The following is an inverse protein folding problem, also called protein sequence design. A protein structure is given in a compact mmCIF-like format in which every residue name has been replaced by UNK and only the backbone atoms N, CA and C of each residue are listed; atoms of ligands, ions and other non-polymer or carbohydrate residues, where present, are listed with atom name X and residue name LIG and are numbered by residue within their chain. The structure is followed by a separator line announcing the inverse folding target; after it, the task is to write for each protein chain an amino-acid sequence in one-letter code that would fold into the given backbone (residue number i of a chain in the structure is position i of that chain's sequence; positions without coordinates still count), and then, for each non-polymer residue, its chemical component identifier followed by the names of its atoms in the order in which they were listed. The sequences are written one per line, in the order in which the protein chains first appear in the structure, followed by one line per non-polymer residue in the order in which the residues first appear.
data_IF_382877965789
#
_entry.id   IF_382877965789
#
_cell.length_a   1.000
_cell.length_b   1.000
_cell.length_c   1.000
_cell.angle_alpha   90.00
_cell.angle_beta   90.00
_cell.angle_gamma   90.00
#
_symmetry.space_group_name_H-M   'P 1'
#
loop_
_entity.id
_entity.type
_entity.pdbx_description
1 polymer ?
#
# COMPACT_ATOMS: atom_id res chain seq x y z
N UNK A 1 21.19 -9.03 2.76
CA UNK A 1 20.87 -7.97 1.84
C UNK A 1 21.27 -6.68 2.23
N UNK A 2 21.98 -5.82 1.69
CA UNK A 2 22.74 -4.52 1.97
C UNK A 2 21.35 -3.61 2.82
N UNK A 3 21.68 -2.77 3.22
CA UNK A 3 20.51 -2.24 4.29
C UNK A 3 20.44 -0.06 3.75
N UNK A 4 19.70 0.59 3.39
CA UNK A 4 19.78 1.66 4.44
C UNK A 4 18.95 2.37 5.72
N UNK A 5 19.36 4.07 5.77
CA UNK A 5 18.57 4.06 7.26
C UNK A 5 17.82 4.84 6.98
N UNK A 6 16.71 5.01 7.58
CA UNK A 6 15.99 5.77 7.60
C UNK A 6 15.34 6.09 8.70
N UNK A 7 15.34 7.29 9.56
CA UNK A 7 15.97 7.51 10.96
C UNK A 7 14.43 8.83 11.10
N UNK A 8 13.51 8.78 9.70
CA UNK A 8 12.66 9.40 9.89
C UNK A 8 11.08 9.09 10.26
N UNK A 9 10.12 9.79 10.83
CA UNK A 9 9.04 9.04 11.51
C UNK A 9 7.96 10.17 10.87
N UNK A 10 8.24 10.90 9.77
CA UNK A 10 7.34 11.50 9.82
C UNK A 10 6.90 10.56 7.91
N UNK A 11 5.38 10.80 7.93
CA UNK A 11 4.72 9.94 7.37
C UNK A 11 5.22 10.49 5.25
N UNK A 12 5.40 11.93 5.57
CA UNK A 12 4.66 11.88 4.19
C UNK A 12 6.61 12.10 3.36
N UNK A 13 7.33 12.51 4.38
CA UNK A 13 9.08 12.37 3.79
C UNK A 13 9.20 10.41 4.03
N UNK A 14 8.09 9.54 4.47
CA UNK A 14 9.00 8.14 4.65
C UNK A 14 8.12 7.59 3.14
N UNK A 15 7.15 8.47 2.86
CA UNK A 15 6.52 7.67 1.34
C UNK A 15 7.41 8.02 0.53
N UNK A 16 7.70 9.61 0.60
CA UNK A 16 8.57 10.21 -0.74
C UNK A 16 10.41 9.24 -0.61
N UNK A 17 10.60 8.54 0.48
CA UNK A 17 11.87 7.56 0.52
C UNK A 17 11.44 6.71 -0.45
N UNK A 18 10.11 5.77 -0.04
CA UNK A 18 10.00 4.38 -1.03
C UNK A 18 10.21 4.75 -2.57
N UNK A 19 9.00 6.32 -3.03
CA UNK A 19 9.31 6.45 -3.95
C UNK A 19 10.65 6.68 -5.04
N UNK A 20 11.82 7.36 -3.85
CA UNK A 20 13.08 7.38 -4.41
C UNK A 20 14.20 6.38 -4.90
N UNK A 21 13.41 5.78 -3.75
CA UNK A 21 14.51 4.30 -3.44
C UNK A 21 14.09 3.47 -4.51
N UNK A 22 12.78 3.43 -4.81
CA UNK A 22 12.49 2.46 -6.44
C UNK A 22 12.76 3.14 -7.31
N UNK A 23 13.02 4.87 -7.93
CA UNK A 23 12.66 5.05 -9.33
C UNK A 23 14.26 5.71 -9.17
N UNK A 24 14.75 6.08 -8.30
CA UNK A 24 16.39 7.43 -8.34
C UNK A 24 17.30 6.67 -7.84
N UNK A 25 17.08 6.01 -6.58
CA UNK A 25 18.52 5.35 -5.48
C UNK A 25 19.26 4.44 -6.68
N UNK A 26 20.77 4.49 -6.95
CA UNK A 26 21.14 3.83 -7.78
C UNK A 26 21.68 2.60 -7.32
N UNK A 27 21.25 1.40 -7.11
CA UNK A 27 21.85 0.05 -6.82
C UNK A 27 20.97 -0.35 -7.52
N UNK A 28 21.76 -1.76 -8.12
CA UNK A 28 21.24 -2.37 -9.24
C UNK A 28 20.94 -3.81 -8.26
N UNK A 29 21.82 -4.11 -6.89
CA UNK A 29 21.64 -5.05 -6.09
C UNK A 29 20.39 -4.72 -5.20
N UNK A 30 19.78 -5.93 -4.48
CA UNK A 30 18.52 -5.74 -3.50
C UNK A 30 18.88 -5.04 -2.69
N UNK A 31 18.01 -4.65 -1.67
CA UNK A 31 18.20 -3.25 -0.53
C UNK A 31 17.08 -3.51 0.16
N UNK A 32 17.39 -3.34 1.61
CA UNK A 32 15.72 -3.01 1.86
C UNK A 32 16.42 -1.91 3.41
N UNK A 33 15.49 -1.26 3.95
CA UNK A 33 15.44 -0.68 5.35
C UNK A 33 14.02 -0.54 5.85
N UNK A 34 14.36 -0.62 7.23
CA UNK A 34 13.27 -0.92 8.72
C UNK A 34 12.91 1.03 8.84
N UNK A 35 11.53 1.03 9.07
CA UNK A 35 11.23 2.37 9.37
C UNK A 35 9.84 2.72 9.68
N UNK A 36 9.50 3.40 10.67
CA UNK A 36 8.47 3.65 11.16
C UNK A 36 7.70 5.33 11.33
N UNK A 37 6.32 5.46 11.16
CA UNK A 37 5.32 6.91 11.46
C UNK A 37 4.97 7.02 12.67
N UNK A 38 5.01 8.18 12.98
CA UNK A 38 4.03 9.08 14.01
C UNK A 38 2.79 8.39 13.39
N UNK A 39 2.06 8.83 14.35
CA UNK A 39 0.09 8.30 14.32
C UNK A 39 0.14 9.10 13.10
N UNK A 40 -0.42 8.13 12.24
CA UNK A 40 -0.98 8.44 10.48
C UNK A 40 -1.74 7.49 10.19
N UNK A 41 -2.37 7.57 8.93
CA UNK A 41 -2.93 6.84 8.46
C UNK A 41 -2.73 6.65 6.96
N UNK A 42 -2.15 5.39 6.44
CA UNK A 42 -1.46 5.71 5.11
C UNK A 42 -2.70 4.85 4.16
N UNK A 43 -3.50 5.52 3.50
CA UNK A 43 -4.13 5.00 2.06
C UNK A 43 -3.68 4.47 0.91
N UNK A 44 -4.23 3.94 0.73
CA UNK A 44 -4.04 3.25 -1.35
C UNK A 44 -3.92 3.91 -2.11
N UNK A 45 -2.85 4.23 -3.24
CA UNK A 45 -2.91 4.72 -4.35
C UNK A 45 -4.03 5.28 -4.94
N UNK A 46 -5.14 4.15 -4.57
CA UNK A 46 -6.08 3.92 -5.92
C UNK A 46 -7.34 4.41 -4.72
N UNK A 47 -7.19 4.69 -3.15
CA UNK A 47 -8.53 5.10 -2.65
C UNK A 47 -8.83 6.12 -2.39
N UNK A 48 -10.42 6.45 -2.50
CA UNK A 48 -10.80 7.85 -1.78
C UNK A 48 -10.62 8.08 -0.23
N UNK A 49 -10.02 9.17 -0.40
CA UNK A 49 -9.65 9.55 1.68
C UNK A 49 -11.13 9.44 2.09
N UNK A 50 -11.83 10.06 1.41
CA UNK A 50 -13.22 10.35 2.05
C UNK A 50 -14.33 9.56 2.67
N UNK A 51 -14.16 8.12 1.91
CA UNK A 51 -14.73 6.94 2.11
C UNK A 51 -14.04 6.26 2.78
N UNK A 52 -12.26 5.88 2.77
CA UNK A 52 -11.71 5.36 3.46
C UNK A 52 -11.56 5.65 4.54
N UNK A 53 -11.61 6.70 5.32
CA UNK A 53 -10.82 6.79 6.82
C UNK A 53 -11.70 8.26 6.90
N UNK A 54 -12.02 8.19 8.65
CA UNK A 54 -12.59 9.08 9.76
C UNK A 54 -11.78 10.20 10.16
N UNK A 55 -11.76 11.14 8.65
CA UNK A 55 -11.08 12.12 8.62
C UNK A 55 -11.29 13.19 9.76
N UNK A 56 -12.61 13.24 10.28
CA UNK A 56 -13.22 14.08 11.42
C UNK A 56 -12.46 13.35 12.91
N UNK A 57 -12.21 12.27 13.09
CA UNK A 57 -11.54 11.49 14.25
C UNK A 57 -9.63 11.85 14.14
N UNK A 58 -9.24 11.66 12.56
CA UNK A 58 -7.66 12.03 12.26
C UNK A 58 -7.70 13.83 13.16
N UNK A 59 -8.11 14.40 12.25
CA UNK A 59 -7.95 15.99 12.81
C UNK A 59 -8.40 16.21 14.19
N UNK A 60 -9.29 15.58 14.95
CA UNK A 60 -9.31 15.36 16.50
C UNK A 60 -7.96 14.75 17.05
N UNK A 61 -7.46 13.94 16.52
CA UNK A 61 -6.54 13.36 17.09
C UNK A 61 -5.02 14.12 16.62
N UNK A 62 -5.16 14.79 15.93
CA UNK A 62 -3.32 15.15 14.80
C UNK A 62 -3.03 13.83 14.41
N UNK A 63 -4.19 12.98 13.83
CA UNK A 63 -3.11 11.73 12.93
C UNK A 63 -3.09 12.29 11.87
N UNK A 64 -1.76 12.22 11.23
CA UNK A 64 -1.63 12.49 9.56
C UNK A 64 -2.32 11.09 8.62
N UNK A 65 -2.74 11.90 7.65
CA UNK A 65 -3.19 11.30 6.22
C UNK A 65 -1.98 11.61 5.59
N UNK A 66 -1.77 10.22 4.76
CA UNK A 66 -0.68 10.17 3.88
C UNK A 66 -1.17 9.40 2.41
N UNK A 67 -0.78 9.03 0.98
CA UNK A 67 -1.36 8.03 0.41
C UNK A 67 -0.12 7.58 -0.02
N UNK A 68 0.25 6.33 -0.39
CA UNK A 68 1.44 5.44 -0.74
C UNK A 68 1.31 5.44 -1.97
N UNK A 69 2.51 4.99 -2.65
CA UNK A 69 2.30 4.68 -4.56
C UNK A 69 1.97 3.27 -4.73
N UNK A 70 1.70 2.29 -3.80
CA UNK A 70 0.94 1.25 -4.31
C UNK A 70 -0.43 1.27 -3.76
N UNK A 71 -0.98 0.15 -4.34
CA UNK A 71 -2.52 -0.14 -4.27
C UNK A 71 -2.43 -1.00 -2.78
N UNK A 72 -3.49 -1.26 -2.35
CA UNK A 72 -3.99 -2.11 -1.38
C UNK A 72 -5.01 -0.61 -0.76
N UNK A 73 -5.69 -1.33 0.58
CA UNK A 73 -6.37 -0.97 1.74
C UNK A 73 -5.70 0.01 2.53
N UNK A 74 -6.61 1.08 3.68
CA UNK A 74 -5.97 1.80 4.09
C UNK A 74 -5.06 1.14 5.89
N UNK A 75 -4.10 1.67 6.10
CA UNK A 75 -3.39 0.91 7.05
C UNK A 75 -3.28 2.26 8.40
N UNK A 76 -3.38 1.90 9.33
CA UNK A 76 -2.68 2.77 10.75
C UNK A 76 -1.60 2.47 10.95
N UNK A 77 -0.65 3.57 11.23
CA UNK A 77 0.44 3.51 11.92
C UNK A 77 0.90 4.00 12.80
N UNK A 78 1.41 3.49 13.91
CA UNK A 78 2.02 4.34 15.52
C UNK A 78 3.22 4.17 15.26
N UNK A 79 4.34 4.47 16.24
CA UNK A 79 5.51 4.20 16.65
C UNK A 79 5.65 2.63 16.86
N UNK A 80 4.82 1.97 17.39
CA UNK A 80 4.84 0.65 17.78
C UNK A 80 4.19 -0.25 16.62
N UNK A 81 4.49 0.29 15.09
CA UNK A 81 4.42 -0.47 14.20
C UNK A 81 5.32 -0.30 13.40
N UNK A 82 6.47 -1.45 13.09
CA UNK A 82 7.71 -1.06 12.45
C UNK A 82 7.21 -1.50 10.81
N UNK A 83 7.72 -0.87 10.04
CA UNK A 83 7.54 -1.17 8.34
C UNK A 83 8.69 -1.52 7.85
N UNK A 84 9.18 -2.43 7.02
CA UNK A 84 9.54 -2.67 6.03
C UNK A 84 9.96 -2.44 4.59
N UNK A 85 10.78 -2.26 3.75
CA UNK A 85 10.84 -2.15 2.53
C UNK A 85 11.87 -2.90 1.75
N UNK A 86 11.33 -3.28 0.57
CA UNK A 86 12.39 -4.18 0.13
C UNK A 86 12.72 -3.30 -1.15
N UNK A 87 13.35 -3.01 -2.34
CA UNK A 87 13.85 -3.01 -3.73
C UNK A 87 14.67 -3.79 -4.04
N UNK A 88 14.17 -4.38 -5.15
CA UNK A 88 15.12 -4.44 -5.99
C UNK A 88 14.57 -5.19 -7.15
N UNK A 89 14.91 -6.39 -8.39
CA UNK A 89 14.71 -6.97 -9.50
C UNK A 89 13.40 -7.55 -9.08
N UNK A 90 13.06 -8.33 -7.87
CA UNK A 90 12.42 -9.48 -7.85
C UNK A 90 12.00 -9.10 -6.38
N UNK A 91 11.75 -7.81 -5.54
CA UNK A 91 10.96 -7.97 -4.28
C UNK A 91 10.02 -8.91 -3.83
N UNK A 92 10.43 -9.19 -2.88
CA UNK A 92 9.38 -9.93 -2.26
C UNK A 92 9.50 -10.30 -0.16
N UNK A 93 8.33 -10.57 0.19
CA UNK A 93 8.45 -10.23 1.66
C UNK A 93 9.30 -11.49 2.44
N UNK A 94 9.35 -12.57 1.74
CA UNK A 94 10.07 -13.55 2.17
C UNK A 94 11.05 -13.91 3.08
N UNK A 95 12.05 -12.61 2.92
CA UNK A 95 13.12 -12.26 3.91
C UNK A 95 12.63 -12.08 5.14
N UNK A 96 11.55 -11.21 5.04
CA UNK A 96 11.27 -10.67 6.86
C UNK A 96 9.88 -11.69 7.62
N UNK A 97 10.05 -12.66 6.39
CA UNK A 97 9.00 -14.26 7.16
C UNK A 97 10.52 -15.25 7.42
N UNK A 98 11.08 -15.13 6.66
CA UNK A 98 12.69 -16.23 7.29
C UNK A 98 12.84 -15.14 8.48
N UNK A 99 12.74 -14.28 8.70
CA UNK A 99 14.00 -13.58 9.77
C UNK A 99 12.80 -13.34 10.64
N UNK A 100 11.22 -13.21 10.69
CA UNK A 100 10.47 -13.80 12.04
C UNK A 100 10.59 -14.99 12.34
N UNK A 101 10.88 -16.09 11.53
CA UNK A 101 10.80 -17.68 11.71
C UNK A 101 11.94 -18.07 12.47
N UNK A 102 12.98 -16.67 12.23
CA UNK A 102 14.65 -17.21 12.68
C UNK A 102 14.82 -16.56 14.58
N UNK A 103 13.76 -15.68 14.40
CA UNK A 103 12.99 -15.20 15.91
C UNK A 103 11.87 -15.90 16.78
N UNK A 104 11.74 -17.02 16.35
CA UNK A 104 10.82 -18.23 16.85
C UNK A 104 9.40 -17.72 16.58
N UNK A 105 9.26 -17.11 15.79
CA UNK A 105 7.32 -16.57 15.11
C UNK A 105 7.12 -17.56 13.97
N UNK A 106 6.61 -18.45 14.28
CA UNK A 106 5.81 -18.93 13.05
C UNK A 106 4.99 -18.28 11.80
N UNK A 107 5.74 -17.44 11.30
CA UNK A 107 5.20 -16.53 10.48
C UNK A 107 5.01 -17.45 8.62
N UNK A 108 3.44 -16.84 8.55
CA UNK A 108 3.48 -17.63 7.18
C UNK A 108 3.39 -16.75 6.27
N UNK A 109 3.28 -16.82 4.92
CA UNK A 109 2.27 -15.97 3.63
C UNK A 109 1.16 -16.45 3.39
N UNK A 110 0.26 -15.67 3.52
CA UNK A 110 -0.91 -16.09 3.62
C UNK A 110 -2.19 -15.17 2.64
N UNK A 111 -2.69 -15.35 1.74
CA UNK A 111 -3.76 -14.83 1.30
C UNK A 111 -3.21 -13.87 0.05
N UNK A 112 -3.43 -12.48 -0.80
CA UNK A 112 -3.06 -12.10 -1.41
C UNK A 112 -1.70 -11.11 -1.42
N UNK A 113 -1.66 -10.85 -0.14
CA UNK A 113 -0.61 -9.81 0.51
C UNK A 113 -0.66 -9.80 2.19
N UNK A 114 -0.90 -10.74 3.04
CA UNK A 114 -0.51 -11.20 4.29
C UNK A 114 0.13 -11.55 4.70
N UNK A 115 1.14 -11.40 6.33
CA UNK A 115 1.85 -12.40 6.84
C UNK A 115 1.03 -12.65 7.92
N UNK A 116 0.81 -14.00 8.50
CA UNK A 116 -0.20 -14.61 9.39
C UNK A 116 0.71 -15.18 10.46
N UNK A 117 0.07 -14.92 11.67
CA UNK A 117 0.49 -16.22 12.86
C UNK A 117 -0.60 -16.63 13.67
N UNK A 118 -0.30 -18.10 14.02
CA UNK A 118 -1.46 -18.69 14.38
C UNK A 118 -3.33 -18.04 14.07
N UNK A 119 -3.21 -17.87 12.97
CA UNK A 119 -4.60 -17.75 11.74
C UNK A 119 -4.58 -16.37 11.93
N UNK A 120 -4.24 -15.29 12.76
CA UNK A 120 -3.95 -13.84 13.13
C UNK A 120 -3.19 -13.37 11.76
N UNK A 121 -3.96 -11.88 11.33
CA UNK A 121 -2.89 -11.14 10.68
C UNK A 121 -1.36 -10.57 11.64
N UNK A 122 -0.65 -10.59 11.02
CA UNK A 122 0.44 -9.31 11.97
C UNK A 122 1.42 -8.84 10.89
N UNK A 123 1.08 -8.55 9.46
CA UNK A 123 1.38 -8.03 8.56
C UNK A 123 0.57 -7.44 7.36
N UNK A 124 0.35 -6.58 6.65
CA UNK A 124 0.09 -6.46 5.16
C UNK A 124 1.05 -5.52 4.72
N UNK A 125 1.10 -5.95 2.81
CA UNK A 125 2.51 -5.82 2.30
C UNK A 125 1.87 -5.40 1.06
N UNK A 126 2.34 -4.28 0.25
CA UNK A 126 1.71 -4.35 -0.96
C UNK A 126 2.80 -3.73 -1.99
N UNK A 127 3.35 -4.29 -3.30
CA UNK A 127 4.16 -3.85 -4.31
C UNK A 127 3.56 -2.73 -5.05
N UNK A 128 5.00 -2.47 -6.01
CA UNK A 128 4.78 -1.70 -7.03
C UNK A 128 5.90 -1.81 -8.44
N UNK A 129 5.45 -1.86 -9.28
CA UNK A 129 6.95 -2.13 -10.66
C UNK A 129 7.22 -0.68 -10.97
N UNK A 130 8.39 -0.59 -11.19
CA UNK A 130 8.98 0.52 -11.61
C UNK A 130 10.23 0.21 -12.97
N UNK A 131 9.79 0.48 -14.21
CA UNK A 131 10.91 -0.27 -15.08
C UNK A 131 11.11 -1.66 -14.78
N UNK A 132 12.73 -2.17 -14.13
CA UNK A 132 13.02 -3.48 -14.13
C UNK A 132 12.85 -3.57 -12.60
N UNK A 133 12.37 -2.45 -12.13
CA UNK A 133 12.57 -2.19 -10.20
C UNK A 133 11.41 -2.86 -9.53
N UNK A 134 11.18 -3.58 -8.63
CA UNK A 134 9.90 -3.45 -7.84
C UNK A 134 10.26 -2.86 -6.56
N UNK A 135 9.17 -2.82 -5.66
CA UNK A 135 9.16 -2.29 -4.19
C UNK A 135 8.43 -3.16 -3.38
N UNK A 136 8.67 -3.55 -2.52
CA UNK A 136 7.73 -4.59 -1.61
C UNK A 136 7.78 -4.08 -0.25
N UNK A 137 6.69 -3.17 0.09
CA UNK A 137 6.52 -2.92 1.32
C UNK A 137 5.83 -3.36 2.17
N UNK A 138 5.65 -3.49 3.55
CA UNK A 138 4.53 -4.17 4.48
C UNK A 138 4.69 -3.43 5.77
N UNK A 139 4.09 -3.59 6.33
CA UNK A 139 4.01 -3.48 8.49
C UNK A 139 4.47 -4.80 9.01
N UNK A 140 4.62 -4.71 10.41
CA UNK A 140 4.89 -5.35 11.72
C UNK A 140 4.28 -5.07 12.56
N UNK A 141 2.88 -5.33 12.98
CA UNK A 141 2.36 -4.68 14.48
C UNK A 141 3.16 -5.36 15.40
N UNK A 142 3.78 -4.65 16.25
CA UNK A 142 4.70 -5.33 16.96
C UNK A 142 3.50 -4.51 18.37
N UNK A 143 3.12 -3.66 18.68
CA UNK A 143 2.59 -3.00 19.59
C UNK A 143 0.95 -2.50 19.56
N UNK A 144 0.57 -2.10 18.49
CA UNK A 144 0.02 -0.83 17.77
C UNK A 144 -0.84 -1.23 18.82
N UNK A 145 -1.44 0.23 18.62
CA UNK A 145 -3.21 0.53 19.31
C UNK A 145 -4.06 0.21 18.44
N UNK A 146 -4.84 -1.22 18.37
CA UNK A 146 -5.79 -1.78 17.75
C UNK A 146 -7.42 -1.08 18.30
N UNK A 147 -7.30 0.09 18.96
CA UNK A 147 -8.79 0.77 19.12
C UNK A 147 -8.50 1.80 18.23
N UNK A 148 -7.26 2.67 18.03
CA UNK A 148 -7.20 3.66 17.55
C UNK A 148 -7.35 3.31 15.56
N UNK A 149 -6.95 1.87 15.69
CA UNK A 149 -6.66 1.25 14.46
C UNK A 149 -8.10 1.21 13.51
N UNK A 150 -8.75 0.86 14.61
CA UNK A 150 -10.13 0.42 14.45
C UNK A 150 -11.06 1.81 14.35
N UNK A 151 -10.92 2.82 14.90
CA UNK A 151 -11.62 4.37 15.01
C UNK A 151 -11.36 4.60 13.61
N UNK A 152 -9.91 5.16 13.17
CA UNK A 152 -9.40 5.70 12.11
C UNK A 152 -10.21 5.27 10.90
N UNK A 153 -10.95 3.86 10.58
CA UNK A 153 -11.15 3.12 9.73
C UNK A 153 -12.61 2.83 9.53
N UNK A 154 -12.86 3.30 10.42
CA UNK A 154 -14.46 3.14 10.86
C UNK A 154 -15.39 4.82 10.37
N UNK A 155 -15.81 4.89 8.67
CA UNK A 155 -16.54 6.20 8.39
C UNK A 155 -17.83 5.84 8.31
N UNK A 156 -17.97 6.66 9.61
CA UNK A 156 -19.43 6.99 9.52
C UNK A 156 -20.58 6.91 8.27
N UNK A 157 -21.36 6.35 8.81
CA UNK A 157 -22.18 6.26 7.80
C UNK A 157 -22.23 5.12 6.50
N UNK A 158 -21.04 4.19 6.86
CA UNK A 158 -20.50 3.22 5.94
C UNK A 158 -21.34 1.81 6.87
N UNK A 159 -21.96 1.12 5.41
CA UNK A 159 -22.71 -0.09 5.97
C UNK A 159 -22.12 -1.33 7.10
N UNK A 160 -21.05 -0.81 7.50
CA UNK A 160 -20.01 -1.88 7.88
C UNK A 160 -20.15 -1.58 9.89
N UNK A 161 -21.04 -0.23 10.08
CA UNK A 161 -21.16 0.08 11.61
C UNK A 161 -21.09 -0.71 12.88
N UNK A 162 -21.39 -1.93 12.58
CA UNK A 162 -22.10 -2.98 13.40
C UNK A 162 -21.01 -3.99 13.91
N UNK A 163 -20.39 -4.34 12.72
CA UNK A 163 -19.33 -5.58 12.98
C UNK A 163 -17.92 -5.05 13.17
N UNK A 164 -17.60 -4.11 13.15
CA UNK A 164 -16.30 -3.86 12.68
C UNK A 164 -15.19 -3.93 13.73
N UNK A 165 -15.52 -3.23 15.02
CA UNK A 165 -14.63 -3.89 16.07
C UNK A 165 -14.23 -4.56 16.48
N UNK A 166 -14.71 -5.65 17.10
CA UNK A 166 -14.59 -7.20 17.33
C UNK A 166 -13.84 -8.19 15.88
N UNK A 167 -14.40 -8.00 14.76
CA UNK A 167 -13.92 -8.78 13.75
C UNK A 167 -13.11 -8.35 13.51
N UNK A 168 -12.21 -6.84 13.67
CA UNK A 168 -10.87 -6.38 13.39
C UNK A 168 -9.86 -7.24 14.20
N UNK A 169 -10.34 -6.70 15.74
CA UNK A 169 -9.23 -7.61 16.82
C UNK A 169 -9.03 -9.11 16.28
N UNK A 170 -10.53 -9.61 16.38
CA UNK A 170 -10.40 -11.15 15.81
C UNK A 170 -9.73 -11.83 14.75
N UNK A 171 -8.86 -10.83 13.60
CA UNK A 171 -8.21 -10.91 12.66
C UNK A 171 -7.22 -10.75 12.64
N UNK A 172 -6.23 -10.27 13.25
CA UNK A 172 -5.57 -8.73 13.80
C UNK A 172 -4.70 -9.37 15.30
N UNK A 173 -3.31 -9.54 15.55
CA UNK A 173 -2.64 -9.65 16.13
C UNK A 173 -1.27 -8.97 16.05
N UNK A 174 -0.86 -8.30 17.47
CA UNK A 174 0.43 -8.31 17.59
C UNK A 174 1.37 -8.99 17.94
N UNK A 175 3.00 -8.39 17.28
CA UNK A 175 4.29 -9.62 17.23
C UNK A 175 4.63 -9.38 18.30
N UNK A 176 4.20 -8.54 19.49
CA UNK A 176 5.24 -8.46 20.87
C UNK A 176 4.20 -9.92 21.50
N UNK A 177 3.06 -10.38 21.66
CA UNK A 177 2.68 -11.65 22.07
C UNK A 177 3.29 -12.69 21.49
N UNK A 178 4.38 -12.93 20.68
CA UNK A 178 4.84 -13.96 20.06
C UNK A 178 6.26 -13.61 20.26
N UNK A 179 6.77 -12.92 20.57
CA UNK A 179 8.31 -11.97 21.10
C UNK A 179 8.44 -11.61 22.83
N UNK A 180 7.88 -12.35 23.47
CA UNK A 180 8.84 -12.46 24.65
C UNK A 180 9.85 -12.02 25.23
N UNK A 181 10.90 -12.08 24.11
CA UNK A 181 12.09 -11.80 25.08
C UNK A 181 12.42 -10.53 24.21
N UNK A 182 12.14 -9.85 23.70
CA UNK A 182 12.07 -8.52 23.03
C UNK A 182 10.97 -7.47 24.12
N UNK A 183 12.20 -6.46 24.93
CA UNK A 183 10.73 -5.48 25.80
C UNK A 183 10.49 -4.27 25.23
N UNK A 184 10.94 -4.34 23.66
CA UNK A 184 10.91 -2.88 23.08
C UNK A 184 10.92 -3.09 21.55
N UNK A 185 10.32 -2.53 21.04
CA UNK A 185 10.03 -2.10 19.48
C UNK A 185 11.55 -1.99 18.87
N UNK A 186 12.54 -1.41 19.65
CA UNK A 186 13.91 -0.92 19.19
C UNK A 186 14.62 -2.07 18.87
N UNK A 187 14.45 -3.06 19.72
CA UNK A 187 15.28 -4.35 20.22
C UNK A 187 14.29 -5.00 19.05
N UNK A 188 13.49 -5.44 18.77
CA UNK A 188 13.21 -6.04 17.46
C UNK A 188 13.63 -5.97 16.21
N UNK A 189 13.30 -4.86 15.89
CA UNK A 189 14.38 -3.84 14.62
C UNK A 189 15.69 -4.05 14.67
N UNK A 190 16.40 -4.15 15.08
CA UNK A 190 17.83 -4.41 15.65
C UNK A 190 18.11 -5.64 15.26
N UNK A 191 17.43 -6.57 15.94
CA UNK A 191 17.55 -7.84 15.77
C UNK A 191 17.03 -8.55 13.91
N UNK A 192 16.09 -7.80 13.94
CA UNK A 192 15.52 -7.84 12.19
C UNK A 192 16.51 -7.54 11.23
N UNK A 193 17.17 -6.22 11.62
CA UNK A 193 18.14 -5.43 10.92
C UNK A 193 19.05 -6.59 10.52
N UNK A 194 20.06 -7.25 11.63
CA UNK A 194 20.70 -8.06 12.11
C UNK A 194 20.87 -9.39 10.98
N UNK A 195 19.50 -9.72 10.85
CA UNK A 195 19.22 -11.18 10.58
C UNK A 195 19.56 -10.85 8.81
N UNK A 196 18.46 -9.83 8.39
CA UNK A 196 18.28 -9.40 6.91
C UNK A 196 19.17 -9.10 6.52
N UNK A 197 20.28 -8.20 7.71
CA UNK A 197 21.60 -7.62 6.72
C UNK A 197 22.79 -8.77 6.55
N UNK A 198 22.72 -9.61 7.35
CA UNK A 198 23.58 -10.51 7.78
C UNK A 198 24.82 -10.08 7.90
N UNK A 199 26.09 -10.92 6.84
CA UNK A 199 27.24 -9.81 6.85
C UNK A 199 27.47 -8.79 5.74
N UNK A 200 26.56 -8.10 5.13
CA UNK A 200 25.70 -7.35 4.29
C UNK A 200 26.08 -5.60 4.88
N UNK A 201 26.68 -4.61 4.56
CA UNK A 201 26.84 -3.13 4.90
C UNK A 201 25.38 -2.47 4.29
N UNK A 202 26.24 -1.51 5.37
CA UNK A 202 24.71 -0.22 5.26
C UNK A 202 25.38 0.46 3.57
N UNK A 203 24.23 1.15 2.97
CA UNK A 203 24.28 1.64 1.31
C UNK A 203 24.41 3.15 2.03
N UNK A 204 25.26 4.16 1.53
CA UNK A 204 25.41 4.95 1.71
C UNK A 204 24.31 6.27 0.85
N UNK A 205 23.62 6.90 2.03
CA UNK A 205 22.53 8.15 2.03
C UNK A 205 22.84 9.19 2.41
N UNK A 206 23.88 10.20 1.63
CA UNK A 206 24.18 11.22 2.27
C UNK A 206 22.85 12.81 1.85
N UNK A 207 23.64 13.71 2.32
CA UNK A 207 22.66 14.94 2.60
C UNK A 207 21.97 15.24 1.44
N UNK A 208 22.53 15.42 0.00
CA UNK A 208 22.12 15.46 -1.28
C UNK A 208 20.91 14.63 -1.49
N UNK A 209 21.15 13.44 -1.19
CA UNK A 209 20.05 12.06 -1.36
C UNK A 209 18.52 12.61 -0.24
N UNK A 210 19.14 13.07 0.60
CA UNK A 210 17.86 13.45 1.71
C UNK A 210 17.45 14.41 1.37
N UNK A 211 17.78 15.58 0.73
CA UNK A 211 17.51 16.83 0.52
C UNK A 211 16.43 16.14 -1.08
N UNK A 212 16.76 15.10 -1.83
CA UNK A 212 16.07 14.65 -3.12
C UNK A 212 14.78 14.49 -2.60
N UNK A 213 14.47 13.72 -1.51
CA UNK A 213 13.63 13.12 -0.87
C UNK A 213 12.58 13.97 0.02
N UNK A 214 13.05 14.96 0.67
CA UNK A 214 12.27 15.98 1.19
C UNK A 214 11.79 16.98 0.31
N UNK A 215 12.38 16.97 -1.07
CA UNK A 215 11.90 17.88 -2.58
C UNK A 215 10.70 16.91 -2.77
N UNK A 216 10.37 15.77 -3.00
CA UNK A 216 9.18 14.87 -3.19
C UNK A 216 8.44 15.24 -2.27
N UNK A 217 8.81 15.13 -1.16
CA UNK A 217 7.69 15.27 -0.01
C UNK A 217 6.99 16.55 -0.35
N UNK A 218 7.67 17.45 -0.11
CA UNK A 218 7.10 19.24 -0.43
C UNK A 218 6.69 19.18 -1.51
N UNK A 219 6.65 18.54 -2.68
CA UNK A 219 6.01 18.86 -4.26
C UNK A 219 4.79 17.60 -4.35
N UNK A 220 5.00 16.90 -3.51
CA UNK A 220 4.35 15.43 -4.13
C UNK A 220 3.30 15.07 -2.60
N UNK A 221 4.08 14.81 -1.87
CA UNK A 221 3.29 13.68 -0.63
C UNK A 221 2.82 14.30 0.10
N UNK A 222 2.92 15.50 0.36
CA UNK A 222 2.61 16.26 1.43
C UNK A 222 1.25 17.02 1.25
N UNK A 223 1.38 17.51 -0.47
CA UNK A 223 0.22 18.00 -0.91
C UNK A 223 -1.11 17.72 -0.73
N UNK A 224 -2.25 18.46 -0.99
CA UNK A 224 -3.94 18.41 -0.59
C UNK A 224 -4.13 17.62 -2.50
N UNK A 225 -3.34 17.86 -3.27
CA UNK A 225 -3.90 17.35 -5.04
C UNK A 225 -3.13 15.90 -4.28
N UNK A 226 -2.15 15.45 -4.63
CA UNK A 226 -2.07 13.94 -4.05
C UNK A 226 -2.36 13.38 -2.82
N UNK A 227 -3.08 13.83 -1.88
CA UNK A 227 -3.40 12.96 -0.96
C UNK A 227 -5.20 12.93 -0.72
N UNK A 228 -5.93 14.28 -1.30
CA UNK A 228 -7.42 14.16 -1.43
C UNK A 228 -8.00 14.08 -2.43
N UNK A 229 -7.26 15.05 -3.97
CA UNK A 229 -7.42 15.33 -5.31
C UNK A 229 -7.47 14.51 -5.96
N UNK A 230 -6.95 12.99 -5.79
CA UNK A 230 -7.44 11.73 -7.00
C UNK A 230 -9.17 11.83 -6.20
N UNK A 231 -10.08 11.69 -6.28
CA UNK A 231 -11.24 11.85 -5.62
C UNK A 231 -12.04 12.18 -7.12
N UNK A 232 -11.82 11.26 -8.10
CA UNK A 232 -13.02 11.94 -9.16
C UNK A 232 -14.52 12.15 -8.76
N UNK A 233 -15.26 12.96 -9.39
CA UNK A 233 -16.61 12.92 -9.65
C UNK A 233 -16.31 12.17 -11.43
N UNK A 234 -17.43 11.59 -11.42
CA UNK A 234 -18.23 10.59 -12.56
C UNK A 234 -19.35 10.53 -12.68
N UNK A 235 -20.21 10.15 -13.80
CA UNK A 235 -21.56 10.25 -13.80
C UNK A 235 -21.52 8.62 -14.26
N UNK A 236 -20.84 7.33 -13.71
CA UNK A 236 -21.13 6.15 -13.66
C UNK A 236 -19.85 5.76 -12.90
N UNK A 237 -20.47 5.08 -11.52
CA UNK A 237 -20.06 4.08 -11.16
C UNK A 237 -19.93 3.25 -10.47
N UNK A 238 -19.10 1.86 -10.93
CA UNK A 238 -19.13 0.39 -10.52
C UNK A 238 -18.83 0.07 -9.51
N UNK A 239 -18.69 -1.05 -9.14
CA UNK A 239 -17.62 -1.99 -8.17
C UNK A 239 -17.79 -3.21 -8.23
N UNK A 240 -17.34 -3.63 -7.74
CA UNK A 240 -17.08 -5.07 -7.61
C UNK A 240 -16.04 -5.71 -6.83
N UNK A 241 -16.00 -7.09 -6.15
CA UNK A 241 -14.96 -7.50 -4.86
C UNK A 241 -14.00 -8.81 -5.93
N UNK A 242 -13.08 -7.95 -6.68
CA UNK A 242 -12.41 -9.35 -7.90
C UNK A 242 -11.28 -9.71 -7.02
N UNK A 243 -10.51 -10.69 -7.49
CA UNK A 243 -8.79 -11.57 -7.36
C UNK A 243 -8.11 -10.53 -6.83
N UNK A 244 -8.06 -9.30 -7.43
CA UNK A 244 -6.88 -8.39 -6.43
C UNK A 244 -7.31 -7.00 -5.31
N UNK A 245 -8.68 -7.55 -5.36
CA UNK A 245 -9.42 -6.71 -4.26
C UNK A 245 -10.70 -6.20 -4.34
N UNK A 246 -11.02 -4.89 -4.47
CA UNK A 246 -12.78 -4.01 -4.68
C UNK A 246 -11.70 -3.32 -5.63
N UNK A 247 -12.43 -3.19 -6.86
CA UNK A 247 -12.05 -2.45 -8.25
C UNK A 247 -13.53 -1.62 -7.76
N UNK A 248 -13.54 -0.14 -8.25
CA UNK A 248 -14.33 0.83 -8.26
C UNK A 248 -13.72 1.29 -9.79
N UNK A 249 -14.99 1.70 -10.98
CA UNK A 249 -14.88 2.05 -12.00
C UNK A 249 -15.64 3.49 -11.91
N UNK A 250 -14.82 4.84 -12.68
CA UNK A 250 -15.77 5.89 -12.70
C UNK A 250 -14.92 6.14 -13.68
N UNK A 251 -16.67 6.52 -14.94
CA UNK A 251 -16.49 6.60 -16.18
C UNK A 251 -17.48 7.76 -16.11
N UNK A 252 -16.90 8.75 -17.11
CA UNK A 252 -17.89 9.71 -17.85
C UNK A 252 -18.13 9.22 -19.23
N UNK A 253 -19.18 9.47 -20.12
CA UNK A 253 -19.34 9.21 -21.59
C UNK A 253 -19.78 10.87 -22.04
N UNK A 254 -19.51 11.09 -23.42
CA UNK A 254 -19.71 12.02 -24.21
C UNK A 254 -20.11 11.05 -25.47
N UNK A 255 -21.65 10.94 -26.26
CA UNK A 255 -21.68 10.55 -27.61
C UNK A 255 -21.24 9.09 -27.76
N UNK A 256 -21.29 8.03 -26.61
CA UNK A 256 -20.99 6.77 -26.45
C UNK A 256 -20.03 6.62 -26.40
N UNK A 257 -18.67 7.67 -26.20
CA UNK A 257 -17.53 7.29 -26.29
C UNK A 257 -16.79 7.45 -24.70
N UNK A 258 -16.11 6.91 -24.44
CA UNK A 258 -15.42 7.15 -23.02
C UNK A 258 -14.69 8.39 -22.88
N UNK A 259 -15.17 9.46 -22.40
CA UNK A 259 -14.70 10.33 -21.87
C UNK A 259 -13.04 11.02 -20.67
N UNK A 260 -13.59 10.45 -19.91
CA UNK A 260 -12.93 9.58 -18.46
C UNK A 260 -13.18 9.09 -17.88
N UNK A 261 -12.26 7.99 -17.43
CA UNK A 261 -11.99 7.12 -16.97
C UNK A 261 -11.50 6.82 -15.56
N UNK A 262 -11.43 6.17 -14.32
CA UNK A 262 -10.66 6.28 -13.33
C UNK A 262 -11.23 5.11 -12.47
N UNK A 263 -9.74 3.71 -12.66
CA UNK A 263 -10.01 2.92 -11.48
C UNK A 263 -9.63 3.44 -9.89
N UNK A 264 -10.51 3.31 -8.71
CA UNK A 264 -10.34 3.08 -7.58
C UNK A 264 -10.87 1.84 -6.28
N UNK A 265 -10.36 2.00 -5.00
CA UNK A 265 -10.36 0.86 -4.46
C UNK A 265 -9.59 0.58 -3.76
N UNK A 266 -9.48 -0.89 -3.18
CA UNK A 266 -8.37 -1.41 -2.67
C UNK A 266 -7.51 -2.54 -2.81
N UNK A 267 -7.85 -2.55 -4.60
CA UNK A 267 -6.79 -3.64 -5.25
C UNK A 267 -5.54 -3.47 -5.19
N UNK A 268 -4.89 -4.41 -5.19
CA UNK A 268 -3.33 -4.70 -5.37
C UNK A 268 -2.97 -4.78 -7.29
N UNK A 269 -2.15 -4.29 -7.21
CA UNK A 269 -1.62 -4.23 -8.99
C UNK A 269 0.16 -3.74 -8.85
N UNK A 270 0.82 -4.38 -9.71
CA UNK A 270 2.19 -3.81 -9.55
C UNK A 270 2.16 -2.48 -10.62
N UNK A 271 1.27 -2.66 -11.68
CA UNK A 271 1.31 -1.19 -12.41
C UNK A 271 0.42 -0.04 -11.76
N UNK A 272 0.29 1.72 -11.72
CA UNK A 272 -0.23 2.17 -11.90
C UNK A 272 -1.75 1.89 -12.91
N UNK A 273 -2.94 2.03 -12.51
CA UNK A 273 -4.00 1.55 -12.94
C UNK A 273 -4.08 2.48 -13.59
N UNK A 274 -3.82 4.08 -13.63
CA UNK A 274 -4.33 5.39 -14.44
C UNK A 274 -3.58 4.80 -15.75
N UNK A 275 -2.35 4.27 -15.86
CA UNK A 275 -1.97 4.13 -17.42
C UNK A 275 -3.55 3.09 -18.36
N UNK A 276 -3.61 2.49 -17.31
CA UNK A 276 -4.81 1.22 -18.33
C UNK A 276 -5.78 2.14 -18.77
N UNK A 277 -6.46 3.20 -17.64
CA UNK A 277 -7.64 3.98 -18.17
C UNK A 277 -7.02 5.11 -18.70
N UNK A 278 -6.23 5.74 -19.04
CA UNK A 278 -5.63 6.43 -20.36
C UNK A 278 -5.95 5.67 -21.63
N UNK A 279 -5.50 4.81 -21.89
CA UNK A 279 -5.69 3.51 -22.89
C UNK A 279 -7.35 3.41 -23.62
N UNK A 280 -8.32 3.65 -22.50
CA UNK A 280 -9.68 3.41 -22.74
C UNK A 280 -10.07 5.07 -23.11
N UNK A 281 -9.87 6.11 -22.79
CA UNK A 281 -10.06 7.38 -23.10
C UNK A 281 -10.52 7.90 -24.73
N UNK A 282 -11.28 7.75 -24.80
CA UNK A 282 -11.84 8.15 -26.35
C UNK A 282 -12.18 6.68 -27.16
N UNK A 283 -12.48 5.98 -26.67
CA UNK A 283 -13.09 4.76 -27.19
C UNK A 283 -14.46 4.47 -27.17
N UNK A 284 -15.08 3.75 -27.86
CA UNK A 284 -16.68 3.70 -27.70
C UNK A 284 -17.07 2.54 -26.81
N UNK A 285 -17.98 2.84 -26.47
CA UNK A 285 -18.22 2.31 -24.79
C UNK A 285 -19.22 1.24 -25.40
N UNK A 286 -18.25 0.43 -26.05
CA UNK A 286 -19.47 -1.43 -26.29
C UNK A 286 -17.38 -2.20 -25.87
N UNK A 287 -18.36 -3.34 -25.56
CA UNK A 287 -17.80 -4.40 -24.98
C UNK A 287 -16.75 -4.86 -25.67
N UNK A 288 -16.69 -5.39 -27.19
CA UNK A 288 -15.60 -5.14 -28.53
C UNK A 288 -14.90 -4.29 -28.51
N UNK A 289 -14.66 -3.45 -28.21
CA UNK A 289 -13.83 -2.33 -28.43
C UNK A 289 -12.96 -1.96 -27.35
N UNK A 290 -13.32 -1.97 -25.68
CA UNK A 290 -12.97 -2.30 -24.60
C UNK A 290 -12.09 -2.84 -24.47
N UNK A 291 -13.03 -4.91 -24.74
CA UNK A 291 -12.09 -5.90 -24.18
C UNK A 291 -10.96 -6.19 -25.14
N UNK A 292 -10.94 -5.31 -26.60
CA UNK A 292 -9.91 -5.30 -27.52
C UNK A 292 -8.52 -4.27 -26.94
N UNK A 293 -8.80 -3.43 -26.48
CA UNK A 293 -8.01 -2.36 -25.88
C UNK A 293 -7.41 -2.86 -24.58
N UNK A 294 -7.91 -3.84 -23.62
CA UNK A 294 -7.94 -4.47 -22.42
C UNK A 294 -6.61 -5.58 -22.52
N UNK A 295 -7.16 -6.15 -23.79
CA UNK A 295 -6.71 -7.72 -24.07
C UNK A 295 -5.11 -7.33 -24.87
N UNK A 296 -4.86 -6.25 -25.49
CA UNK A 296 -3.59 -5.57 -25.48
C UNK A 296 -2.70 -5.14 -24.47
N UNK A 297 -3.14 -5.07 -23.66
CA UNK A 297 -2.22 -4.69 -21.83
C UNK A 297 -2.35 -6.00 -21.27
N UNK A 298 -1.63 -6.61 -20.79
CA UNK A 298 -1.12 -7.43 -19.74
C UNK A 298 -2.14 -6.82 -18.13
N UNK A 299 -3.67 -6.85 -18.22
CA UNK A 299 -4.40 -6.50 -17.13
C UNK A 299 -3.88 -7.26 -15.94
N UNK A 300 -3.55 -8.35 -15.77
CA UNK A 300 -2.47 -8.95 -14.58
C UNK A 300 -1.80 -8.17 -13.58
N UNK A 301 -0.83 -7.27 -14.55
CA UNK A 301 0.23 -6.41 -13.79
C UNK A 301 -0.82 -5.26 -13.10
N UNK A 302 -1.95 -4.83 -13.48
CA UNK A 302 -2.75 -3.57 -12.96
C UNK A 302 -3.36 -4.16 -12.18
N UNK A 303 -3.67 -5.25 -12.23
CA UNK A 303 -5.00 -6.16 -11.11
C UNK A 303 -4.48 -7.07 -10.86
N UNK A 304 -3.78 -7.41 -9.78
CA UNK A 304 -3.56 -9.04 -9.45
C UNK A 304 -4.37 -10.06 -9.66
N UNK A 305 -3.88 -11.03 -10.45
CA UNK A 305 -4.82 -11.85 -10.98
C UNK A 305 -6.42 -12.31 -11.63
N UNK A 306 -6.26 -10.26 -12.04
CA UNK A 306 -8.11 -10.16 -12.98
C UNK A 306 -7.53 -10.16 -15.04
N UNK A 307 -8.58 -10.75 -15.28
CA UNK A 307 -8.49 -10.71 -16.54
C UNK A 307 -9.23 -9.90 -17.28
N UNK A 308 -8.72 -9.41 -18.75
CA UNK A 308 -9.28 -8.33 -19.37
C UNK A 308 -10.71 -8.67 -19.35
N UNK A 309 -11.19 -10.03 -19.29
CA UNK A 309 -12.70 -9.92 -19.82
C UNK A 309 -13.57 -9.53 -18.45
N UNK A 310 -13.08 -10.12 -17.39
CA UNK A 310 -13.53 -9.70 -15.67
C UNK A 310 -13.54 -8.09 -15.62
N UNK A 311 -12.44 -7.14 -16.22
CA UNK A 311 -12.54 -6.10 -16.07
C UNK A 311 -13.31 -5.23 -17.03
N UNK A 312 -13.73 -5.72 -18.02
CA UNK A 312 -14.20 -5.39 -18.91
C UNK A 312 -15.61 -5.27 -18.98
N UNK A 313 -16.12 -7.01 -17.91
CA UNK A 313 -17.33 -6.79 -17.60
C UNK A 313 -17.65 -5.95 -16.48
N UNK A 314 -17.02 -5.69 -15.88
CA UNK A 314 -17.11 -4.47 -14.09
C UNK A 314 -17.40 -3.22 -15.31
N UNK A 315 -16.65 -2.73 -16.27
CA UNK A 315 -17.57 -1.55 -16.78
C UNK A 315 -18.42 -1.66 -17.49
N UNK A 316 -18.42 -2.65 -18.07
CA UNK A 316 -19.39 -2.78 -18.88
C UNK A 316 -21.19 -2.85 -18.13
N UNK A 317 -20.80 -3.35 -17.36
CA UNK A 317 -22.21 -3.86 -16.39
C UNK A 317 -23.39 -3.17 -16.10
N UNK A 318 -23.95 -3.25 -16.23
CA UNK A 318 -25.31 -2.13 -16.06
C UNK A 318 -25.68 -2.42 -14.36
#
# INVERSE_FOLDING_TARGET
MRFLKNPSTDPWYNMSFDEYCLEQYPSNDPFFYLWRNRPSVIIGLNQNAYSEVNLAYLEEHGIRLARRVTGGGAVYHDLQNLNYTIVGREATPRPVVEALRALGVPAELTGRNDIYVDGRKVSGYARRVWHEREIVHGTLMYDVDLDTLTRVLDVPGSKLEAKGIASVRSRVANLKDFLPQFSSLDGLQAAMQEILAGSDGELPFGEERRAAVQEISDTKFSTWDWIYGRSRQADIVRSARLACGTVEVRLSLDHGCVTDLAFGGDFLGGLPADRLAERLRGLRFDRQTLLAALAAEDTGRYFDGVSSDELTDLIIRD
#
